data_IF_413142934413
#
_entry.id   IF_413142934413
#
_cell.length_a   1.000
_cell.length_b   1.000
_cell.length_c   1.000
_cell.angle_alpha   90.00
_cell.angle_beta   90.00
_cell.angle_gamma   90.00
#
_symmetry.space_group_name_H-M   'P 1'
#
loop_
_entity.id
_entity.type
_entity.pdbx_description
1 polymer ?
#
# COMPACT_ATOMS: atom_id res chain seq x y z
N UNK A 1 -18.76 1.42 -24.41
CA UNK A 1 -17.52 2.10 -24.17
C UNK A 1 -16.59 2.06 -23.39
N UNK A 2 -14.93 1.44 -23.36
CA UNK A 2 -14.68 0.33 -22.97
C UNK A 2 -14.18 1.08 -21.83
N UNK A 3 -14.09 1.20 -20.56
CA UNK A 3 -13.88 1.48 -19.22
C UNK A 3 -13.33 0.82 -18.35
N UNK A 4 -12.41 1.38 -17.07
CA UNK A 4 -11.88 0.84 -16.09
C UNK A 4 -11.82 1.66 -14.84
N UNK A 5 -12.05 1.08 -13.61
CA UNK A 5 -11.83 1.73 -12.46
C UNK A 5 -10.14 1.80 -11.90
N UNK A 6 -10.08 2.64 -11.33
CA UNK A 6 -8.63 2.82 -10.39
C UNK A 6 -9.15 2.85 -9.07
N UNK A 7 -8.37 1.64 -8.40
CA UNK A 7 -8.32 1.66 -6.79
C UNK A 7 -7.45 1.80 -5.91
N UNK A 8 -7.38 1.62 -4.94
CA UNK A 8 -6.45 1.94 -4.21
C UNK A 8 -6.24 1.17 -3.03
N UNK A 9 -6.53 -0.85 -2.78
CA UNK A 9 -6.62 -1.55 -2.28
C UNK A 9 -5.56 -2.53 -1.95
N UNK A 10 -5.34 -2.83 -1.10
CA UNK A 10 -4.35 -3.84 -0.02
C UNK A 10 -5.18 -5.36 -0.10
N UNK A 11 -4.78 -6.34 -0.49
CA UNK A 11 -5.19 -7.57 -0.39
C UNK A 11 -4.97 -7.89 1.14
N UNK A 12 -6.11 -8.14 1.57
CA UNK A 12 -6.18 -8.51 3.25
C UNK A 12 -5.31 -10.36 3.68
N UNK A 13 -5.69 -11.06 2.32
CA UNK A 13 -5.34 -12.10 2.23
C UNK A 13 -3.81 -12.00 2.07
N UNK A 14 -3.06 -11.90 1.31
CA UNK A 14 -1.93 -11.32 1.01
C UNK A 14 -0.92 -10.54 1.94
N UNK A 15 -1.74 -9.35 2.77
CA UNK A 15 -0.97 -8.77 4.05
C UNK A 15 -0.76 -9.84 4.95
N UNK A 16 -1.98 -10.58 5.11
CA UNK A 16 -1.59 -11.63 6.32
C UNK A 16 -0.39 -13.02 5.87
N UNK A 17 -0.38 -13.31 4.59
CA UNK A 17 0.28 -14.22 4.18
C UNK A 17 2.07 -12.78 4.53
N UNK A 18 2.00 -11.91 4.20
CA UNK A 18 3.25 -11.31 4.21
C UNK A 18 3.56 -11.01 5.67
N UNK A 19 3.28 -11.18 6.82
CA UNK A 19 2.93 -10.77 7.85
C UNK A 19 3.58 -11.97 8.75
N UNK A 20 2.76 -13.41 8.15
CA UNK A 20 2.96 -14.82 8.61
C UNK A 20 4.78 -14.74 8.01
N UNK A 21 4.99 -14.54 6.64
CA UNK A 21 6.06 -14.87 6.18
C UNK A 21 6.92 -14.14 7.06
N UNK A 22 6.64 -12.63 7.63
CA UNK A 22 7.78 -11.73 8.45
C UNK A 22 8.26 -12.05 9.86
N UNK A 23 6.96 -12.93 10.76
CA UNK A 23 7.28 -13.84 11.54
C UNK A 23 8.28 -14.89 11.57
N UNK A 24 8.02 -15.71 10.26
CA UNK A 24 9.12 -17.03 10.28
C UNK A 24 10.44 -16.36 10.06
N UNK A 25 10.46 -15.12 9.55
CA UNK A 25 11.97 -14.92 9.11
C UNK A 25 12.52 -14.00 10.01
N UNK A 26 11.98 -13.45 11.40
CA UNK A 26 11.89 -12.74 12.10
C UNK A 26 12.56 -13.61 13.11
N UNK A 27 11.81 -15.14 13.21
CA UNK A 27 12.06 -16.33 14.23
C UNK A 27 13.56 -17.03 13.76
N UNK A 28 14.39 -16.96 12.48
CA UNK A 28 15.21 -17.12 11.54
C UNK A 28 16.43 -15.80 12.16
N UNK A 29 16.12 -14.82 12.28
CA UNK A 29 17.43 -13.97 12.53
C UNK A 29 18.13 -14.05 13.95
N UNK A 30 19.28 -14.61 13.52
CA UNK A 30 20.39 -14.10 14.95
C UNK A 30 20.51 -13.25 15.66
N UNK A 31 20.55 -12.04 14.99
CA UNK A 31 20.18 -10.34 15.60
C UNK A 31 19.22 -9.89 16.27
N UNK A 32 18.13 -11.29 16.18
CA UNK A 32 17.02 -11.28 17.29
C UNK A 32 17.02 -11.87 18.64
N UNK A 33 17.92 -13.10 18.06
CA UNK A 33 18.16 -14.01 19.37
C UNK A 33 17.94 -13.75 20.53
N UNK A 34 17.02 -14.34 21.34
CA UNK A 34 17.41 -13.91 22.99
C UNK A 34 16.52 -12.25 23.30
N UNK A 35 16.53 -11.61 22.28
CA UNK A 35 15.70 -10.26 22.41
C UNK A 35 13.95 -10.58 22.16
N UNK A 36 12.99 -9.69 22.97
CA UNK A 36 11.65 -9.41 22.75
C UNK A 36 11.45 -8.65 21.88
N UNK A 37 11.04 -9.77 20.30
CA UNK A 37 10.47 -8.98 19.22
C UNK A 37 9.27 -9.60 18.70
N UNK A 38 8.48 -8.88 18.54
CA UNK A 38 7.10 -9.35 18.15
C UNK A 38 6.27 -8.70 16.67
N UNK A 39 5.52 -9.55 15.72
CA UNK A 39 5.03 -8.78 14.65
C UNK A 39 3.37 -9.23 14.85
N UNK A 40 2.49 -8.06 15.34
CA UNK A 40 1.10 -8.48 15.81
C UNK A 40 -0.02 -8.05 14.19
N UNK A 41 -0.62 -8.58 13.57
CA UNK A 41 -1.62 -8.38 13.05
C UNK A 41 -2.55 -8.29 12.87
N UNK A 42 -3.66 -7.23 13.53
CA UNK A 42 -4.97 -7.00 13.77
C UNK A 42 -5.62 -5.64 13.40
N UNK A 43 -6.98 -5.72 12.99
CA UNK A 43 -7.83 -4.96 12.23
C UNK A 43 -7.10 -3.80 11.45
N UNK A 44 -6.22 -4.79 10.30
CA UNK A 44 -5.65 -3.93 9.49
C UNK A 44 -4.88 -2.78 9.73
N UNK A 45 -4.37 -3.45 11.31
CA UNK A 45 -2.86 -2.63 11.27
C UNK A 45 -1.71 -3.84 11.79
N UNK A 46 -0.55 -3.66 11.33
CA UNK A 46 0.42 -4.45 11.95
C UNK A 46 1.76 -3.50 12.61
N UNK A 47 1.55 -4.12 14.34
CA UNK A 47 2.08 -3.57 14.85
C UNK A 47 3.64 -4.53 15.37
N UNK A 48 5.01 -3.49 15.38
CA UNK A 48 5.57 -4.04 15.14
C UNK A 48 6.52 -4.02 16.20
N UNK A 49 7.21 -5.22 17.55
CA UNK A 49 7.49 -4.43 18.60
C UNK A 49 8.93 -5.02 18.98
N UNK A 50 9.84 -4.49 19.34
CA UNK A 50 11.22 -4.70 19.92
C UNK A 50 12.18 -3.58 20.93
N UNK A 51 13.28 -4.47 21.02
CA UNK A 51 13.48 -3.79 22.51
C UNK A 51 14.33 -2.24 22.21
N UNK A 52 14.22 -1.94 21.59
CA UNK A 52 14.44 -0.88 20.42
C UNK A 52 13.97 -0.04 19.55
N UNK A 53 14.38 1.34 19.55
CA UNK A 53 13.58 2.05 18.03
C UNK A 53 14.36 1.32 16.69
N UNK A 54 15.56 1.06 16.62
CA UNK A 54 16.40 0.24 15.56
C UNK A 54 15.99 -0.71 15.09
N UNK A 55 15.56 -1.51 15.92
CA UNK A 55 15.10 -2.86 15.88
C UNK A 55 13.83 -2.84 15.20
N UNK A 56 13.02 -1.79 15.61
CA UNK A 56 11.86 -1.72 15.63
C UNK A 56 11.65 -1.36 13.64
N UNK A 57 12.41 -0.29 13.39
CA UNK A 57 12.82 -0.01 12.09
C UNK A 57 13.29 -1.41 11.19
N UNK A 58 14.58 -2.07 11.51
CA UNK A 58 14.54 -3.09 11.05
C UNK A 58 13.60 -4.13 10.47
N UNK A 59 12.58 -4.51 11.87
CA UNK A 59 11.03 -5.02 11.55
C UNK A 59 10.22 -4.52 10.93
N UNK A 60 10.51 -3.13 10.43
CA UNK A 60 10.06 -2.66 9.23
C UNK A 60 10.20 -3.11 7.67
N UNK A 61 11.61 -3.19 7.68
CA UNK A 61 12.15 -3.46 6.49
C UNK A 61 12.11 -4.48 6.39
N UNK A 62 12.04 -5.89 7.39
CA UNK A 62 11.34 -7.01 7.10
C UNK A 62 10.13 -7.29 6.74
N UNK A 63 9.02 -6.69 7.10
CA UNK A 63 7.86 -6.56 6.89
C UNK A 63 7.53 -5.88 5.35
N UNK A 64 8.55 -4.66 4.88
CA UNK A 64 8.33 -4.48 3.34
C UNK A 64 9.22 -5.19 1.86
N UNK A 65 9.92 -6.01 2.65
CA UNK A 65 10.43 -7.28 1.70
C UNK A 65 9.57 -7.91 1.52
N UNK A 66 8.83 -8.51 2.33
CA UNK A 66 7.69 -9.56 2.55
C UNK A 66 6.27 -9.21 1.75
N UNK A 67 5.75 -8.12 2.22
CA UNK A 67 4.97 -7.47 0.87
C UNK A 67 5.29 -7.67 -0.13
N UNK A 68 6.44 -6.98 -0.63
CA UNK A 68 6.95 -7.17 -1.92
C UNK A 68 6.76 -8.11 -3.11
N UNK A 69 7.36 -9.10 -1.87
CA UNK A 69 7.30 -10.78 -1.98
C UNK A 69 5.52 -11.43 -2.07
N UNK A 70 4.85 -10.89 -1.96
CA UNK A 70 3.48 -10.76 -1.95
C UNK A 70 2.50 -10.03 -2.97
N UNK A 71 3.27 -9.45 -3.99
CA UNK A 71 2.56 -8.00 -4.69
C UNK A 71 2.05 -7.59 -3.83
N UNK A 72 2.05 -6.94 -2.59
CA UNK A 72 1.66 -6.03 -2.02
C UNK A 72 2.60 -4.64 -1.90
N UNK A 73 1.98 -3.19 -2.04
CA UNK A 73 3.13 -2.54 -3.06
C UNK A 73 3.31 -1.78 -1.56
N UNK A 74 4.88 -1.39 -1.17
CA UNK A 74 4.58 -1.12 0.27
C UNK A 74 4.91 -0.10 0.17
N UNK A 75 4.95 1.05 -0.58
CA UNK A 75 4.05 2.43 -0.91
C UNK A 75 2.79 2.89 0.34
N UNK A 76 1.89 1.54 0.01
CA UNK A 76 0.53 1.92 0.92
C UNK A 76 0.82 1.72 2.40
N UNK A 77 2.09 1.08 2.71
CA UNK A 77 2.38 1.62 4.08
C UNK A 77 2.84 2.60 4.85
N UNK A 78 1.49 3.21 5.80
CA UNK A 78 1.60 4.18 6.80
C UNK A 78 2.49 3.80 8.31
N UNK A 79 3.55 4.06 7.91
CA UNK A 79 4.59 3.95 9.12
C UNK A 79 5.04 4.73 10.12
N UNK A 80 4.21 4.37 11.42
CA UNK A 80 4.17 5.96 12.64
C UNK A 80 6.05 6.45 12.19
N UNK A 81 5.79 7.61 12.83
CA UNK A 81 6.92 8.30 12.76
C UNK A 81 8.00 8.37 13.86
N UNK A 82 7.33 8.26 15.19
CA UNK A 82 7.80 7.53 15.76
C UNK A 82 7.45 6.21 17.07
N UNK A 83 8.64 5.47 17.63
CA UNK A 83 7.88 4.48 18.09
C UNK A 83 7.31 4.96 19.88
N UNK A 84 6.47 4.07 20.00
CA UNK A 84 6.05 4.04 21.12
C UNK A 84 6.59 3.50 22.12
N UNK A 85 7.43 3.96 23.15
CA UNK A 85 8.13 3.15 24.51
C UNK A 85 7.09 3.13 25.51
N UNK A 86 7.41 1.64 25.58
CA UNK A 86 6.33 0.78 26.94
C UNK A 86 7.16 0.03 27.37
N UNK A 87 7.29 0.03 29.08
CA UNK A 87 8.40 -0.85 29.60
C UNK A 87 9.70 -0.85 28.93
N UNK A 88 9.68 -2.37 28.63
CA UNK A 88 11.46 -2.64 28.07
C UNK A 88 11.26 -2.80 26.52
N UNK A 89 10.20 -1.90 26.06
CA UNK A 89 10.01 -2.44 24.43
C UNK A 89 9.28 -1.00 23.54
N UNK A 90 9.81 -1.06 22.10
CA UNK A 90 9.41 0.14 21.63
C UNK A 90 8.27 -0.62 20.53
N UNK A 91 7.19 0.09 20.00
CA UNK A 91 6.25 -0.58 19.39
C UNK A 91 5.87 0.60 18.18
N UNK A 92 5.81 0.01 16.44
CA UNK A 92 5.47 1.23 15.80
C UNK A 92 4.47 0.57 14.98
N UNK A 93 3.35 1.22 14.93
CA UNK A 93 2.26 0.78 13.82
C UNK A 93 2.30 1.15 12.54
N UNK A 94 1.93 0.17 11.95
CA UNK A 94 2.13 0.35 10.19
C UNK A 94 0.30 0.10 9.88
N UNK A 95 -0.20 1.31 9.26
CA UNK A 95 -1.42 1.29 8.85
C UNK A 95 -1.04 0.63 7.39
N UNK A 96 -2.28 0.69 6.27
CA UNK A 96 -2.51 0.61 5.04
C UNK A 96 -3.46 1.51 4.73
N UNK A 97 -2.89 2.01 3.31
CA UNK A 97 -3.98 3.26 2.43
C UNK A 97 -4.56 2.06 1.95
N UNK A 98 -6.24 2.44 1.74
CA UNK A 98 -7.49 1.62 1.21
C UNK A 98 -8.24 2.89 1.08
N UNK A 99 -8.81 2.86 -0.30
CA UNK A 99 -9.30 3.74 -1.15
C UNK A 99 -8.44 4.82 -1.68
N UNK A 100 -8.60 5.91 -2.42
CA UNK A 100 -8.85 6.52 -3.12
C UNK A 100 -9.25 8.47 -2.07
N UNK A 101 -8.63 8.98 -1.26
CA UNK A 101 -9.45 9.71 -0.79
C UNK A 101 -9.95 11.03 -1.55
N UNK A 102 -11.05 12.02 -1.43
CA UNK A 102 -11.16 12.83 -2.35
C UNK A 102 -10.20 14.10 -3.00
N UNK A 103 -8.89 14.37 -2.13
CA UNK A 103 -8.16 14.88 -2.68
C UNK A 103 -7.13 14.47 -3.29
N UNK A 104 -6.78 13.10 -3.20
CA UNK A 104 -6.04 12.29 -4.66
C UNK A 104 -6.79 12.02 -5.86
N UNK A 105 -8.33 11.59 -5.52
CA UNK A 105 -9.00 11.51 -6.23
C UNK A 105 -9.09 12.62 -7.88
N UNK A 106 -9.31 14.23 -7.03
CA UNK A 106 -9.28 15.17 -7.44
C UNK A 106 -7.50 15.43 -8.39
N UNK A 107 -6.50 14.91 -7.55
CA UNK A 107 -5.23 15.25 -8.14
C UNK A 107 -4.77 14.40 -9.41
N UNK A 108 -5.59 12.91 -9.37
CA UNK A 108 -5.26 11.91 -10.64
C UNK A 108 -6.63 12.56 -11.60
N UNK A 109 -7.57 12.45 -11.05
CA UNK A 109 -8.21 13.73 -12.57
C UNK A 109 -7.69 14.46 -13.10
N UNK A 110 -7.11 15.54 -12.54
CA UNK A 110 -6.27 16.49 -12.96
C UNK A 110 -5.27 15.96 -13.93
N UNK A 111 -4.47 15.28 -13.76
CA UNK A 111 -3.34 14.60 -14.58
C UNK A 111 -3.79 14.40 -15.28
N UNK A 112 -5.08 13.44 -15.51
CA UNK A 112 -5.49 12.41 -16.55
C UNK A 112 -5.90 13.64 -17.45
N UNK A 113 -6.38 14.94 -17.57
CA UNK A 113 -7.07 15.69 -17.90
C UNK A 113 -5.91 16.64 -18.87
N UNK A 114 -4.53 16.52 -17.91
CA UNK A 114 -3.44 17.18 -18.49
C UNK A 114 -3.15 16.72 -19.26
N UNK A 115 -3.28 15.26 -19.21
CA UNK A 115 -2.09 14.56 -20.54
C UNK A 115 -3.17 14.15 -21.56
N UNK A 116 -3.83 15.46 -21.62
CA UNK A 116 -4.65 15.31 -22.96
C UNK A 116 -5.31 13.90 -23.39
N UNK A 117 -5.57 12.72 -23.00
CA UNK A 117 -6.26 11.36 -23.44
C UNK A 117 -7.39 11.68 -23.07
N UNK A 118 -8.09 10.89 -24.70
CA UNK A 118 -9.48 11.17 -25.15
C UNK A 118 -10.19 10.11 -24.13
N UNK A 119 -10.37 10.29 -22.88
CA UNK A 119 -10.99 9.55 -21.80
C UNK A 119 -11.57 10.53 -21.12
N UNK A 120 -12.64 10.31 -20.23
CA UNK A 120 -13.03 10.97 -19.37
C UNK A 120 -13.11 9.98 -18.15
N UNK A 121 -12.89 11.05 -16.78
CA UNK A 121 -12.42 10.33 -15.64
C UNK A 121 -13.50 11.39 -14.73
N UNK A 122 -14.20 10.16 -13.68
CA UNK A 122 -15.19 10.26 -12.72
C UNK A 122 -14.83 9.61 -11.23
N UNK A 123 -15.03 10.38 -10.42
CA UNK A 123 -14.41 10.18 -8.93
C UNK A 123 -16.00 9.34 -8.54
N UNK A 124 -15.94 8.12 -7.99
CA UNK A 124 -16.88 7.22 -7.56
C UNK A 124 -16.53 6.79 -5.91
N UNK A 125 -16.89 7.20 -5.08
CA UNK A 125 -16.24 7.26 -3.69
C UNK A 125 -15.01 6.98 -3.51
N UNK A 126 -14.50 6.02 -3.24
CA UNK A 126 -13.06 6.37 -3.03
C UNK A 126 -12.76 5.31 -4.37
N UNK A 127 -12.75 5.61 -5.36
CA UNK A 127 -12.50 4.82 -6.80
C UNK A 127 -12.74 6.01 -8.03
N UNK A 128 -11.84 5.94 -9.05
CA UNK A 128 -11.98 6.66 -10.11
C UNK A 128 -12.37 6.01 -11.48
N UNK A 129 -13.66 5.73 -11.77
CA UNK A 129 -14.20 5.11 -13.35
C UNK A 129 -13.03 6.60 -14.65
N UNK A 130 -12.72 5.40 -14.99
CA UNK A 130 -12.09 6.31 -16.20
C UNK A 130 -12.83 6.02 -17.58
N UNK A 131 -13.51 6.48 -18.44
CA UNK A 131 -14.37 5.83 -19.38
C UNK A 131 -13.58 6.43 -21.00
N UNK A 132 -13.02 5.42 -21.68
CA UNK A 132 -12.64 5.84 -23.20
C UNK A 132 -13.33 5.09 -24.20
N UNK A 133 -12.86 5.57 -25.48
CA UNK A 133 -13.45 4.93 -26.76
C UNK A 133 -12.19 3.78 -27.46
N UNK A 134 -11.32 4.17 -26.88
CA UNK A 134 -9.84 3.26 -27.31
C UNK A 134 -9.37 2.70 -25.80
N UNK A 135 -9.22 1.14 -25.71
CA UNK A 135 -8.20 0.60 -25.45
C UNK A 135 -6.85 1.45 -25.03
N UNK A 136 -6.48 1.40 -25.93
CA UNK A 136 -4.84 2.14 -25.79
C UNK A 136 -5.00 3.44 -25.24
N UNK A 137 -6.11 4.29 -24.79
CA UNK A 137 -6.03 5.29 -24.12
C UNK A 137 -6.34 5.29 -22.77
N UNK A 138 -6.94 3.80 -22.32
CA UNK A 138 -6.84 3.49 -21.15
C UNK A 138 -5.44 2.55 -20.47
N UNK A 139 -5.16 1.93 -21.34
CA UNK A 139 -3.49 1.49 -21.12
C UNK A 139 -3.05 2.41 -20.72
N UNK A 140 -2.76 4.07 -21.83
CA UNK A 140 -2.14 4.85 -21.40
C UNK A 140 -2.55 6.04 -20.03
N UNK A 141 -3.77 5.85 -19.85
CA UNK A 141 -3.64 6.48 -18.14
C UNK A 141 -3.42 5.29 -17.07
N UNK A 142 -3.47 4.07 -17.35
CA UNK A 142 -2.49 3.11 -16.64
C UNK A 142 -1.49 3.23 -15.86
N UNK A 143 -0.63 3.39 -17.24
CA UNK A 143 0.89 3.58 -17.08
C UNK A 143 0.88 5.70 -16.73
N UNK A 144 0.53 6.42 -16.61
CA UNK A 144 -0.02 7.68 -16.04
C UNK A 144 0.08 7.64 -14.66
N UNK A 145 -0.93 7.13 -14.41
CA UNK A 145 -1.05 6.19 -12.76
C UNK A 145 -0.37 6.04 -11.95
N UNK A 146 0.56 4.50 -12.71
CA UNK A 146 1.54 4.51 -11.98
C UNK A 146 2.47 5.41 -11.83
N UNK A 147 2.97 5.81 -12.87
CA UNK A 147 4.34 6.68 -12.79
C UNK A 147 3.90 7.89 -12.08
N UNK A 148 2.53 8.37 -11.08
CA UNK A 148 2.62 9.22 -10.63
C UNK A 148 3.09 9.38 -9.25
N UNK A 149 3.39 10.55 -8.59
CA UNK A 149 3.78 10.78 -7.48
C UNK A 149 3.03 10.84 -6.68
N UNK A 150 1.29 10.15 -6.55
CA UNK A 150 0.31 10.66 -5.48
C UNK A 150 0.46 10.05 -3.79
N UNK A 151 1.72 9.38 -3.67
CA UNK A 151 2.35 8.82 -2.33
C UNK A 151 1.05 7.55 -2.25
N UNK A 152 0.79 6.81 -3.22
CA UNK A 152 -0.04 5.60 -2.92
C UNK A 152 -0.02 5.13 -4.25
N UNK A 153 -0.23 3.41 -4.31
CA UNK A 153 0.07 2.70 -5.20
C UNK A 153 -1.79 2.45 -5.99
N UNK A 154 -1.61 2.25 -7.31
CA UNK A 154 -3.03 2.28 -7.60
C UNK A 154 -2.76 1.16 -8.21
N UNK A 155 -4.34 0.21 -8.56
CA UNK A 155 -4.68 -0.81 -9.02
C UNK A 155 -6.00 -0.66 -10.16
N UNK A 156 -6.35 -1.50 -10.90
CA UNK A 156 -6.95 -1.05 -11.99
C UNK A 156 -7.68 -2.42 -12.21
N UNK A 157 -9.37 -1.80 -11.90
CA UNK A 157 -9.74 -3.55 -12.01
C UNK A 157 -11.53 -2.83 -12.44
N UNK A 158 -12.19 -4.16 -12.73
CA UNK A 158 -13.61 -3.43 -13.00
C UNK A 158 -13.60 -3.11 -14.54
N UNK A 159 -12.46 -4.06 -15.73
CA UNK A 159 -12.74 -3.66 -16.70
C UNK A 159 -14.27 -3.85 -17.37
N UNK A 160 -14.43 -3.28 -18.50
CA UNK A 160 -16.03 -3.12 -19.32
C UNK A 160 -15.93 -2.73 -20.45
N UNK A 161 -16.67 -3.39 -21.54
CA UNK A 161 -16.42 -2.94 -22.95
C UNK A 161 -17.63 -1.73 -23.49
#
# INVERSE_FOLDING_TARGET
MPSMDIVSEVDEVELRNAVENSRRELAGRFDFRGKEAEIEHKDNVVTLKAEDDFQCRQLVDILRIQLSKRNVEPSAMEVDEKSVHSGKTFSLKVKFKQGIDSLIAKKLVKQIKDSKLKVQSAIQGDSVRVTGKKRDDLQAVMRLAKESELGQPFQFNNFRD
#
